data_IF_784612521069
#
_entry.id   IF_784612521069
#
_cell.length_a   1.000
_cell.length_b   1.000
_cell.length_c   1.000
_cell.angle_alpha   90.00
_cell.angle_beta   90.00
_cell.angle_gamma   90.00
#
_symmetry.space_group_name_H-M   'P 1'
#
loop_
_entity.id
_entity.type
_entity.pdbx_description
1 polymer ?
#
# COMPACT_ATOMS: atom_id res chain seq x y z
N UNK A 1 19.44 -6.94 -16.21
CA UNK A 1 18.22 -6.75 -16.15
C UNK A 1 18.16 -5.16 -16.37
N UNK A 2 16.84 -4.72 -16.77
CA UNK A 2 16.89 -3.48 -16.91
C UNK A 2 16.88 -2.09 -16.27
N UNK A 3 17.83 -1.13 -16.14
CA UNK A 3 18.23 0.04 -15.00
C UNK A 3 17.23 0.79 -15.17
N UNK A 4 15.69 0.57 -15.58
CA UNK A 4 15.27 1.63 -15.70
C UNK A 4 13.39 1.55 -14.69
N UNK A 5 13.89 0.15 -14.08
CA UNK A 5 12.68 -0.41 -13.36
C UNK A 5 13.40 -0.11 -11.91
N UNK A 6 12.29 0.84 -10.84
CA UNK A 6 12.85 1.51 -9.40
C UNK A 6 11.19 0.62 -8.82
N UNK A 7 11.78 -0.39 -7.69
CA UNK A 7 10.82 0.01 -6.50
C UNK A 7 10.93 0.48 -5.56
N UNK A 8 9.48 0.64 -5.03
CA UNK A 8 9.68 2.36 -4.44
C UNK A 8 8.70 2.36 -3.15
N UNK A 9 9.03 2.54 -2.33
CA UNK A 9 8.18 2.09 -0.83
C UNK A 9 8.24 3.45 -0.11
N UNK A 10 7.17 4.21 0.38
CA UNK A 10 6.77 5.01 0.70
C UNK A 10 6.26 5.27 2.48
N UNK A 11 7.09 5.53 3.52
CA UNK A 11 6.02 5.44 4.74
C UNK A 11 7.13 6.00 6.12
N UNK A 12 6.54 6.37 7.16
CA UNK A 12 7.03 7.01 8.35
C UNK A 12 8.49 6.42 8.50
N UNK A 13 9.48 7.52 8.90
CA UNK A 13 11.06 7.23 9.63
C UNK A 13 10.00 6.72 11.04
N UNK A 14 10.25 5.47 11.28
CA UNK A 14 9.52 4.88 12.27
C UNK A 14 10.50 3.62 12.28
N UNK A 15 10.54 3.27 13.61
CA UNK A 15 11.17 1.62 14.01
C UNK A 15 10.60 0.25 13.44
N UNK A 16 9.09 0.70 13.20
CA UNK A 16 7.95 -0.07 12.31
C UNK A 16 8.05 -0.71 11.00
N UNK A 17 8.69 -0.04 10.72
CA UNK A 17 8.73 0.16 8.80
C UNK A 17 10.19 -0.25 8.70
N UNK A 18 11.44 -0.29 9.95
CA UNK A 18 12.68 -0.53 9.08
C UNK A 18 12.72 -1.97 8.66
N UNK A 19 12.18 -3.12 10.11
CA UNK A 19 12.13 -4.39 9.52
C UNK A 19 11.12 -5.31 9.00
N UNK A 20 10.22 -4.39 8.38
CA UNK A 20 9.53 -4.89 7.16
C UNK A 20 9.98 -4.63 5.53
N UNK A 21 10.93 -3.25 5.77
CA UNK A 21 11.73 -3.15 4.57
C UNK A 21 12.55 -4.05 4.52
N UNK A 22 13.44 -4.27 5.52
CA UNK A 22 14.46 -5.18 5.64
C UNK A 22 14.00 -6.38 5.02
N UNK A 23 12.71 -7.43 5.47
CA UNK A 23 12.18 -8.46 4.69
C UNK A 23 11.80 -7.76 3.26
N UNK A 24 11.16 -6.83 2.90
CA UNK A 24 10.98 -6.03 1.57
C UNK A 24 12.03 -6.42 0.89
N UNK A 25 13.42 -5.82 0.92
CA UNK A 25 14.32 -5.48 0.54
C UNK A 25 15.17 -7.59 0.12
N UNK A 26 14.78 -8.55 1.19
CA UNK A 26 15.06 -9.41 0.55
C UNK A 26 14.80 -10.54 -0.14
N UNK A 27 12.95 -9.82 -0.05
CA UNK A 27 12.25 -10.49 -1.17
C UNK A 27 12.37 -9.88 -2.74
N UNK A 28 13.03 -8.47 -2.57
CA UNK A 28 13.77 -7.80 -4.12
C UNK A 28 14.85 -8.63 -4.34
N UNK A 29 15.87 -8.94 -3.66
CA UNK A 29 16.73 -9.28 -4.16
C UNK A 29 16.79 -10.90 -4.68
N UNK A 30 15.86 -11.60 -3.88
CA UNK A 30 15.66 -12.88 -4.35
C UNK A 30 15.12 -13.07 -5.41
N UNK A 31 14.48 -12.36 -6.01
CA UNK A 31 13.68 -11.73 -7.50
C UNK A 31 15.06 -11.46 -8.68
N UNK A 32 16.09 -11.26 -8.07
CA UNK A 32 17.58 -10.69 -8.93
C UNK A 32 17.23 -9.52 -9.01
N UNK A 33 16.55 -8.63 -8.16
CA UNK A 33 16.78 -7.18 -8.44
C UNK A 33 17.85 -6.85 -8.03
N UNK A 34 18.63 -5.73 -7.93
CA UNK A 34 19.56 -5.21 -7.41
C UNK A 34 19.10 -3.68 -6.22
N UNK A 35 20.10 -3.93 -5.33
CA UNK A 35 19.64 -3.17 -4.41
C UNK A 35 19.56 -1.41 -4.57
N UNK A 36 20.57 -0.64 -5.75
CA UNK A 36 20.41 0.43 -6.33
C UNK A 36 18.94 0.36 -7.18
N UNK A 37 18.38 0.07 -6.93
CA UNK A 37 16.77 -0.49 -7.63
C UNK A 37 15.34 -0.12 -6.53
N UNK A 38 16.31 -0.30 -5.52
CA UNK A 38 15.40 -0.15 -4.43
C UNK A 38 15.24 1.35 -4.09
N UNK A 39 14.07 1.82 -3.90
CA UNK A 39 14.25 3.32 -3.24
C UNK A 39 13.03 3.29 -2.09
N UNK A 40 13.69 3.61 -0.84
CA UNK A 40 12.67 3.56 0.39
C UNK A 40 12.74 5.25 0.77
N UNK A 41 11.60 5.36 0.47
CA UNK A 41 11.34 6.98 1.03
C UNK A 41 11.10 6.76 2.53
N UNK A 42 11.38 8.01 3.14
CA UNK A 42 11.09 8.22 4.55
C UNK A 42 10.32 9.87 5.03
N UNK A 43 9.47 9.79 5.29
CA UNK A 43 8.79 10.69 6.51
C UNK A 43 9.35 11.24 7.59
N UNK A 44 10.25 12.70 7.70
CA UNK A 44 10.30 13.06 9.14
C UNK A 44 9.66 14.02 9.49
N UNK A 45 8.87 13.92 10.44
CA UNK A 45 7.99 15.24 10.97
C UNK A 45 9.49 16.22 11.72
N UNK A 46 8.67 17.28 11.83
CA UNK A 46 10.03 18.31 11.33
C UNK A 46 10.66 18.08 12.86
N UNK A 47 10.34 17.87 14.47
CA UNK A 47 10.94 17.99 14.89
C UNK A 47 10.92 16.65 16.04
N UNK A 48 11.33 15.84 14.84
CA UNK A 48 11.60 14.40 15.63
C UNK A 48 13.05 13.83 14.87
N UNK A 49 14.10 13.21 15.56
CA UNK A 49 15.38 13.04 15.20
C UNK A 49 15.12 12.11 14.37
N UNK A 50 16.29 11.50 13.48
CA UNK A 50 15.70 10.32 12.65
C UNK A 50 16.63 9.58 13.05
N UNK A 51 15.92 8.21 12.86
CA UNK A 51 15.87 6.38 13.66
C UNK A 51 17.04 6.06 13.00
N UNK A 52 18.57 5.71 13.81
CA UNK A 52 19.76 5.39 13.40
C UNK A 52 19.22 3.81 12.72
N UNK A 53 18.36 3.18 13.03
CA UNK A 53 18.05 2.09 12.50
C UNK A 53 18.72 1.68 10.94
N UNK A 54 17.79 2.94 10.61
CA UNK A 54 17.90 2.98 9.25
C UNK A 54 19.57 2.09 8.76
N UNK A 55 20.44 3.63 9.40
CA UNK A 55 21.98 3.48 9.15
C UNK A 55 22.40 1.46 8.88
N UNK A 56 21.78 1.62 10.21
CA UNK A 56 22.24 -0.50 10.39
C UNK A 56 21.84 -1.14 9.44
N UNK A 57 20.40 -0.36 8.45
CA UNK A 57 19.96 -1.32 7.50
C UNK A 57 21.03 -1.08 6.39
N UNK A 58 20.88 0.10 5.80
CA UNK A 58 22.12 0.75 5.24
C UNK A 58 23.61 0.12 5.05
N UNK A 59 23.94 0.03 6.25
CA UNK A 59 25.27 -0.86 6.08
C UNK A 59 24.96 -2.51 6.13
N UNK A 60 23.77 -3.21 6.00
CA UNK A 60 23.49 -4.54 5.19
C UNK A 60 23.50 -4.21 4.11
N UNK A 61 22.98 -3.49 3.69
CA UNK A 61 22.53 -3.57 2.17
C UNK A 61 23.35 -2.15 1.36
N UNK A 62 24.62 -1.52 1.31
CA UNK A 62 25.46 -0.52 1.07
C UNK A 62 25.15 0.10 -0.26
N UNK A 63 24.34 -0.45 -1.04
CA UNK A 63 23.97 -0.29 -2.31
C UNK A 63 22.48 0.91 -2.09
N UNK A 64 21.76 0.39 -1.30
CA UNK A 64 20.51 1.01 -1.08
C UNK A 64 19.91 2.22 -1.14
N UNK A 65 18.99 2.71 -1.99
CA UNK A 65 19.02 3.90 -1.68
C UNK A 65 17.69 4.47 -0.64
N UNK A 66 18.07 5.32 0.04
CA UNK A 66 17.06 5.40 1.96
C UNK A 66 17.24 7.40 1.66
N UNK A 67 16.09 7.77 1.11
CA UNK A 67 15.88 9.05 1.31
C UNK A 67 15.39 9.64 2.10
N UNK A 68 15.56 10.61 2.63
CA UNK A 68 14.44 11.53 3.94
C UNK A 68 13.92 12.50 3.60
N UNK A 69 12.71 12.74 3.42
CA UNK A 69 11.74 14.20 3.38
C UNK A 69 11.72 14.79 4.37
N UNK A 70 12.03 15.65 4.86
CA UNK A 70 10.71 16.93 5.77
C UNK A 70 9.57 16.92 5.27
N UNK A 71 8.80 17.18 6.35
CA UNK A 71 7.48 17.94 6.52
C UNK A 71 7.59 19.06 5.93
N UNK A 72 6.83 18.89 4.49
CA UNK A 72 6.06 20.49 3.82
C UNK A 72 4.64 20.64 4.52
N UNK A 73 4.35 20.40 5.08
CA UNK A 73 2.55 20.84 6.07
C UNK A 73 1.79 20.22 5.87
N UNK A 74 2.31 18.54 5.65
CA UNK A 74 0.78 17.91 6.33
C UNK A 74 0.57 16.88 7.62
N UNK A 75 1.98 17.10 8.04
CA UNK A 75 2.24 17.16 9.61
C UNK A 75 0.68 17.14 10.46
N UNK A 76 -0.04 18.10 9.99
CA UNK A 76 -1.52 18.30 10.80
C UNK A 76 -2.74 17.70 10.74
N UNK A 77 -1.94 17.30 9.54
CA UNK A 77 -3.49 15.77 8.95
C UNK A 77 -3.62 14.48 9.20
N UNK A 78 -2.26 14.27 9.98
CA UNK A 78 -1.58 12.65 10.21
C UNK A 78 -2.66 12.01 11.37
N UNK A 79 -2.57 12.71 12.35
CA UNK A 79 -3.46 12.41 13.19
C UNK A 79 -5.13 12.37 12.76
N UNK A 80 -5.38 12.58 11.21
CA UNK A 80 -6.75 12.27 10.77
C UNK A 80 -6.72 10.58 9.82
N UNK A 81 -5.64 11.16 8.79
CA UNK A 81 -5.29 10.14 7.82
C UNK A 81 -3.95 10.18 7.73
N UNK A 82 -2.89 9.62 8.31
CA UNK A 82 -1.49 9.14 7.98
C UNK A 82 -1.21 8.73 6.29
N UNK A 83 -2.28 8.02 5.47
CA UNK A 83 -1.81 7.63 4.33
C UNK A 83 -1.45 8.87 3.79
N UNK A 84 -1.75 10.08 3.80
CA UNK A 84 -1.38 11.18 3.02
C UNK A 84 -0.24 11.20 3.00
N UNK A 85 0.75 11.37 4.12
CA UNK A 85 2.40 11.33 3.90
C UNK A 85 2.95 10.79 2.54
N UNK A 86 2.50 9.47 2.11
CA UNK A 86 3.04 8.46 1.20
C UNK A 86 2.92 9.72 -0.14
N UNK A 87 1.87 10.03 -0.85
CA UNK A 87 2.01 11.00 -1.57
C UNK A 87 2.79 12.10 -1.75
N UNK A 88 2.85 12.72 -0.37
CA UNK A 88 3.90 13.61 0.45
C UNK A 88 5.08 13.53 -0.51
N UNK A 89 6.13 12.78 0.22
CA UNK A 89 7.19 12.45 0.19
C UNK A 89 6.93 11.84 -1.50
N UNK A 90 6.70 11.00 -1.92
CA UNK A 90 6.41 10.91 -3.32
C UNK A 90 7.13 11.97 -4.44
N UNK A 91 6.02 12.86 -4.35
CA UNK A 91 6.11 14.60 -4.99
C UNK A 91 7.32 15.25 -5.13
N UNK A 92 7.95 15.06 -3.74
CA UNK A 92 8.94 15.34 -3.22
C UNK A 92 10.16 14.84 -4.27
N UNK A 93 10.30 13.39 -3.70
CA UNK A 93 11.00 12.30 -4.65
C UNK A 93 11.12 12.38 -6.42
N UNK A 94 10.03 13.18 -6.55
CA UNK A 94 10.04 13.49 -7.91
C UNK A 94 10.04 14.50 -8.61
N UNK A 95 10.14 15.66 -7.57
CA UNK A 95 10.84 16.80 -7.36
C UNK A 95 11.84 16.85 -7.62
N UNK A 96 12.60 16.04 -7.14
CA UNK A 96 14.15 16.17 -6.39
C UNK A 96 14.79 15.36 -7.52
N UNK A 97 14.51 14.68 -8.06
CA UNK A 97 14.89 13.45 -8.92
C UNK A 97 13.61 13.44 -10.35
N UNK A 98 13.74 14.36 -11.14
CA UNK A 98 12.76 14.49 -12.33
C UNK A 98 12.86 13.27 -13.18
N UNK A 99 13.74 12.90 -13.74
CA UNK A 99 14.50 11.61 -14.33
C UNK A 99 13.45 10.47 -13.65
N UNK A 100 13.15 10.03 -12.33
CA UNK A 100 11.89 9.19 -12.23
C UNK A 100 11.24 9.07 -13.28
N UNK A 101 10.63 10.42 -13.66
CA UNK A 101 9.62 10.36 -14.62
C UNK A 101 9.63 9.47 -16.18
N UNK A 102 10.74 9.26 -16.23
CA UNK A 102 11.33 8.44 -17.55
C UNK A 102 11.54 6.92 -17.15
N UNK A 103 11.16 6.38 -15.79
CA UNK A 103 11.16 5.05 -15.56
C UNK A 103 9.86 4.26 -15.10
N UNK A 104 10.29 3.30 -15.25
CA UNK A 104 8.77 2.31 -14.36
C UNK A 104 9.13 2.15 -13.06
N UNK A 105 8.31 2.58 -11.93
CA UNK A 105 8.26 2.62 -10.73
C UNK A 105 7.05 2.06 -10.18
N UNK A 106 7.76 0.73 -9.67
CA UNK A 106 6.92 -0.34 -8.89
C UNK A 106 6.82 0.41 -7.55
N UNK A 107 5.45 0.96 -7.61
CA UNK A 107 5.32 1.38 -6.18
C UNK A 107 4.52 0.18 -4.92
N UNK A 108 4.76 0.05 -3.81
CA UNK A 108 4.10 -1.15 -3.30
C UNK A 108 4.05 -0.21 -1.59
N UNK A 109 3.53 -0.93 -0.82
CA UNK A 109 3.47 -1.07 0.66
C UNK A 109 4.87 -1.98 1.08
N UNK A 110 5.51 -1.80 2.37
CA UNK A 110 7.03 -2.52 2.43
C UNK A 110 6.43 -3.53 3.23
N UNK A 111 4.84 -3.80 3.10
CA UNK A 111 4.80 -4.58 3.67
C UNK A 111 4.25 -6.17 2.99
N UNK A 112 5.24 -6.23 2.23
CA UNK A 112 5.12 -7.24 0.91
C UNK A 112 5.86 -8.09 0.70
N UNK A 113 6.16 -9.31 0.22
CA UNK A 113 6.86 -9.89 0.20
C UNK A 113 6.58 -10.69 -1.70
N UNK A 114 7.67 -10.22 -2.39
CA UNK A 114 7.86 -10.72 -3.38
C UNK A 114 7.90 -12.17 -3.58
N UNK A 115 7.15 -13.14 -4.26
CA UNK A 115 7.76 -14.90 -4.23
C UNK A 115 7.86 -15.24 -5.43
N UNK A 116 8.32 -16.55 -5.68
CA UNK A 116 9.12 -16.86 -6.94
C UNK A 116 8.34 -17.15 -8.22
N UNK A 117 6.95 -16.64 -8.33
CA UNK A 117 6.43 -16.79 -9.18
C UNK A 117 6.18 -15.10 -9.61
N UNK A 118 6.89 -14.73 -9.42
CA UNK A 118 6.54 -13.39 -10.23
C UNK A 118 7.23 -12.91 -11.17
N UNK A 119 6.23 -12.35 -12.28
CA UNK A 119 6.30 -12.13 -13.33
C UNK A 119 5.90 -11.02 -14.26
N UNK A 120 7.11 -9.73 -13.66
CA UNK A 120 6.50 -8.21 -14.29
C UNK A 120 7.02 -8.13 -15.73
N UNK A 121 7.38 -9.05 -16.16
CA UNK A 121 8.32 -8.35 -17.40
C UNK A 121 7.51 -8.17 -18.71
N UNK A 122 6.39 -8.76 -18.30
CA UNK A 122 5.65 -8.33 -19.66
C UNK A 122 4.75 -7.55 -19.71
N UNK A 123 4.96 -6.79 -18.32
CA UNK A 123 4.38 -5.80 -18.27
C UNK A 123 5.18 -4.38 -18.14
N UNK A 124 6.66 -4.51 -18.78
CA UNK A 124 7.35 -3.38 -18.73
C UNK A 124 7.70 -3.08 -20.19
N UNK A 125 6.78 -3.46 -21.10
CA UNK A 125 7.36 -3.01 -22.16
C UNK A 125 6.23 -1.81 -23.19
N UNK A 126 5.12 -1.50 -22.77
CA UNK A 126 4.18 -0.70 -22.78
C UNK A 126 3.98 0.79 -21.86
N UNK A 127 3.66 1.72 -22.12
CA UNK A 127 2.67 2.74 -21.61
C UNK A 127 1.88 2.72 -20.91
N UNK A 128 1.03 1.39 -20.60
CA UNK A 128 -0.14 1.12 -19.56
C UNK A 128 0.33 0.99 -18.24
N UNK A 129 -0.06 2.04 -17.45
CA UNK A 129 -0.21 1.35 -15.74
C UNK A 129 -1.05 0.18 -15.23
N UNK A 130 0.18 -0.40 -14.43
CA UNK A 130 -0.75 -1.75 -13.84
C UNK A 130 -0.74 -1.63 -12.47
N UNK A 131 -2.37 -1.88 -12.01
CA UNK A 131 -2.89 -2.37 -10.84
C UNK A 131 -3.15 -3.51 -9.96
N UNK A 132 -2.55 -3.36 -9.00
CA UNK A 132 -3.66 -5.14 -8.40
C UNK A 132 -5.11 -4.50 -8.47
N UNK A 133 -6.20 -5.93 -8.15
CA UNK A 133 -6.97 -5.96 -8.64
C UNK A 133 -7.76 -5.55 -7.33
N UNK A 134 -8.42 -4.25 -7.12
CA UNK A 134 -9.08 -3.94 -5.90
C UNK A 134 -10.57 -3.55 -6.47
N UNK A 135 -11.23 -3.99 -7.05
CA UNK A 135 -12.39 -3.98 -7.94
C UNK A 135 -13.67 -4.16 -6.66
N UNK A 136 -12.97 -5.08 -6.09
CA UNK A 136 -14.33 -5.52 -4.49
C UNK A 136 -14.92 -4.07 -4.04
N UNK A 137 -13.68 -3.10 -3.69
CA UNK A 137 -14.03 -2.30 -2.52
C UNK A 137 -13.26 -0.70 -3.29
N UNK A 138 -13.36 -0.61 -4.52
CA UNK A 138 -12.69 0.85 -5.64
C UNK A 138 -13.36 1.02 -6.59
N UNK A 139 -14.38 0.48 -7.26
CA UNK A 139 -14.92 0.44 -8.24
C UNK A 139 -16.64 1.05 -8.34
N UNK A 140 -17.22 1.14 -9.70
CA UNK A 140 -18.14 1.55 -9.60
C UNK A 140 -19.06 0.99 -8.90
N UNK A 141 -19.11 -0.54 -9.40
CA UNK A 141 -20.52 -1.67 -8.44
C UNK A 141 -20.25 -1.48 -6.90
N UNK A 142 -19.01 -1.36 -6.30
CA UNK A 142 -18.78 -1.22 -4.83
C UNK A 142 -19.39 0.21 -4.88
N UNK A 143 -19.67 1.18 -5.16
CA UNK A 143 -20.12 2.30 -5.11
C UNK A 143 -21.71 2.13 -4.97
N UNK A 144 -22.40 2.12 -5.73
CA UNK A 144 -23.60 1.26 -6.26
C UNK A 144 -24.19 0.28 -5.13
N UNK A 145 -23.39 -0.97 -4.60
CA UNK A 145 -24.21 -1.81 -3.60
C UNK A 145 -24.19 -1.07 -2.10
N UNK A 146 -23.07 0.19 -1.82
CA UNK A 146 -23.03 0.57 -1.03
C UNK A 146 -24.59 1.66 -0.42
N UNK A 147 -25.09 1.76 -1.73
CA UNK A 147 -26.56 2.25 -1.79
C UNK A 147 -27.70 1.70 -1.29
N UNK A 148 -27.47 0.22 -1.14
CA UNK A 148 -28.22 -0.86 -0.53
C UNK A 148 -28.39 -0.81 1.11
N UNK A 149 -27.19 -0.47 1.58
CA UNK A 149 -26.75 -0.59 2.89
C UNK A 149 -27.25 1.00 3.69
N UNK A 150 -27.69 1.51 2.87
CA UNK A 150 -28.11 3.22 3.68
C UNK A 150 -28.74 3.01 4.53
N UNK A 151 -29.26 3.64 5.75
CA UNK A 151 -30.20 3.69 6.92
C UNK A 151 -31.41 4.20 5.84
N UNK A 152 -32.42 2.88 6.08
CA UNK A 152 -34.10 3.22 5.40
C UNK A 152 -34.33 4.62 5.99
N UNK A 153 -34.41 4.95 6.43
CA UNK A 153 -35.14 6.69 6.73
C UNK A 153 -34.05 7.62 6.16
N UNK A 154 -33.14 7.26 5.39
CA UNK A 154 -32.08 8.17 4.59
C UNK A 154 -32.51 7.71 3.11
N UNK A 155 -32.87 6.79 2.75
CA UNK A 155 -33.02 6.80 1.78
C UNK A 155 -32.79 7.37 0.73
N UNK A 156 -34.02 8.58 0.75
CA UNK A 156 -34.33 9.45 -0.55
C UNK A 156 -33.53 10.42 -0.52
N UNK A 157 -33.04 11.19 0.86
CA UNK A 157 -31.73 11.82 0.72
C UNK A 157 -30.63 11.87 0.52
N UNK A 158 -30.02 10.08 0.59
CA UNK A 158 -28.92 9.90 0.02
C UNK A 158 -29.03 9.28 -1.76
N UNK A 159 -30.52 8.81 -2.16
CA UNK A 159 -30.46 8.61 -3.63
C UNK A 159 -30.43 10.36 -4.41
N UNK A 160 -30.75 11.27 -3.72
CA UNK A 160 -30.67 12.64 -4.10
C UNK A 160 -28.81 13.01 -4.18
N UNK A 161 -27.96 12.84 -3.38
CA UNK A 161 -26.64 12.47 -3.20
C UNK A 161 -25.97 11.65 -4.24
N UNK A 162 -25.19 11.67 -5.44
CA UNK A 162 -24.25 10.99 -6.26
C UNK A 162 -23.13 10.69 -5.45
N UNK A 163 -22.95 10.10 -4.25
CA UNK A 163 -21.82 9.88 -4.10
C UNK A 163 -20.33 9.50 -4.76
N UNK A 164 -20.35 8.76 -5.80
CA UNK A 164 -19.18 8.90 -6.92
C UNK A 164 -19.06 10.03 -7.33
N UNK A 165 -20.14 10.56 -7.58
CA UNK A 165 -19.50 11.80 -8.93
C UNK A 165 -18.88 12.69 -8.08
N UNK A 166 -19.45 13.08 -6.80
CA UNK A 166 -18.99 14.14 -5.42
C UNK A 166 -17.48 13.80 -5.49
N UNK A 167 -17.25 11.77 -5.79
CA UNK A 167 -15.52 12.16 -5.40
C UNK A 167 -14.76 12.53 -6.80
N UNK A 168 -15.46 12.05 -7.86
CA UNK A 168 -15.16 12.60 -9.02
C UNK A 168 -15.12 14.06 -9.25
N UNK A 169 -15.88 14.64 -8.90
CA UNK A 169 -15.72 16.47 -8.86
C UNK A 169 -14.49 16.85 -8.22
N UNK A 170 -13.90 16.27 -6.92
CA UNK A 170 -13.29 16.61 -6.14
C UNK A 170 -11.79 16.36 -6.99
N UNK A 171 -11.72 15.48 -7.29
CA UNK A 171 -10.63 14.54 -8.47
C UNK A 171 -10.51 15.82 -9.86
N UNK A 172 -11.84 16.32 -10.53
CA UNK A 172 -11.94 16.80 -11.64
C UNK A 172 -12.11 16.25 -12.81
N UNK A 173 -12.31 14.58 -12.41
CA UNK A 173 -12.62 14.05 -13.90
C UNK A 173 -14.05 13.47 -14.30
N UNK A 174 -14.74 13.13 -15.08
CA UNK A 174 -16.03 12.75 -15.52
C UNK A 174 -16.23 11.66 -14.64
N UNK A 175 -17.80 11.01 -14.21
CA UNK A 175 -17.83 9.89 -13.62
C UNK A 175 -18.18 8.68 -14.45
N UNK A 176 -18.41 9.03 -15.87
CA UNK A 176 -18.17 8.03 -16.89
C UNK A 176 -17.07 7.37 -16.65
N UNK A 177 -15.85 8.19 -16.69
CA UNK A 177 -14.74 7.23 -16.70
C UNK A 177 -14.30 6.40 -16.05
N UNK A 178 -14.47 6.34 -14.91
CA UNK A 178 -15.28 5.30 -13.31
C UNK A 178 -16.42 4.45 -14.09
N UNK A 179 -17.38 4.23 -14.49
CA UNK A 179 -18.13 3.58 -15.28
C UNK A 179 -17.32 2.78 -16.31
N UNK A 180 -16.94 3.01 -17.25
CA UNK A 180 -15.96 2.51 -18.32
C UNK A 180 -14.96 2.13 -17.76
N UNK A 181 -14.19 1.88 -16.82
CA UNK A 181 -13.40 1.74 -16.48
C UNK A 181 -13.70 0.75 -15.01
N UNK A 182 -14.64 0.72 -14.54
CA UNK A 182 -15.44 -0.60 -13.52
C UNK A 182 -14.35 -2.02 -13.46
N UNK A 183 -13.99 -2.23 -14.83
CA UNK A 183 -12.84 -3.69 -14.22
C UNK A 183 -11.83 -3.47 -14.63
N UNK A 184 -11.02 -2.80 -14.28
CA UNK A 184 -9.99 -1.74 -14.14
C UNK A 184 -9.34 -0.85 -13.26
N UNK A 185 -10.18 -0.87 -11.91
CA UNK A 185 -9.85 -0.52 -10.72
C UNK A 185 -9.39 -1.09 -10.16
N UNK A 186 -8.23 -0.41 -9.63
CA UNK A 186 -7.15 -1.45 -8.90
C UNK A 186 -6.39 -0.37 -7.45
N UNK A 187 -5.58 -0.85 -7.02
CA UNK A 187 -4.77 -0.12 -6.43
C UNK A 187 -3.27 -0.80 -5.35
N UNK A 188 -3.13 -0.68 -4.40
CA UNK A 188 -1.99 -0.96 -3.25
C UNK A 188 -1.02 -1.33 -3.94
N UNK A 189 -0.71 -2.43 -4.90
CA UNK A 189 0.40 -2.65 -5.93
C UNK A 189 0.52 -2.02 -6.80
N UNK A 190 1.33 -1.24 -7.62
CA UNK A 190 1.33 -0.72 -8.84
C UNK A 190 2.92 -0.28 -9.44
N UNK A 191 2.51 -0.69 -10.82
CA UNK A 191 3.64 -0.45 -11.83
C UNK A 191 2.92 0.72 -12.70
N UNK A 192 3.99 1.78 -12.32
CA UNK A 192 3.60 3.35 -13.15
C UNK A 192 4.62 3.96 -13.80
N UNK A 193 3.87 4.50 -15.06
CA UNK A 193 4.56 4.89 -15.74
C UNK A 193 4.63 6.10 -16.20
N UNK A 194 5.41 6.85 -16.86
CA UNK A 194 5.52 8.71 -17.00
C UNK A 194 4.40 9.05 -15.95
N UNK A 195 5.00 9.24 -14.59
CA UNK A 195 4.48 9.66 -13.35
C UNK A 195 5.19 11.13 -12.89
N UNK A 196 5.01 11.98 -12.96
CA UNK A 196 5.91 13.28 -12.57
C UNK A 196 5.68 13.27 -11.10
N UNK A 197 6.05 14.33 -10.66
CA UNK A 197 6.06 15.39 -9.14
C UNK A 197 4.61 16.18 -9.05
N UNK A 198 4.34 16.40 -10.41
CA UNK A 198 2.67 17.16 -10.86
C UNK A 198 1.92 15.89 -9.96
N UNK A 199 2.04 14.92 -10.85
CA UNK A 199 0.85 13.75 -10.34
C UNK A 199 0.97 13.59 -8.82
N UNK A 200 1.84 13.26 -8.56
CA UNK A 200 1.73 12.95 -6.97
C UNK A 200 1.48 14.14 -5.94
N UNK A 201 1.14 15.25 -6.31
CA UNK A 201 0.91 16.96 -5.56
C UNK A 201 -0.64 16.78 -5.68
N UNK A 202 -0.95 16.12 -6.89
CA UNK A 202 -2.17 16.47 -6.93
C UNK A 202 -2.73 15.14 -6.15
N UNK A 203 -2.60 14.12 -6.06
CA UNK A 203 -2.78 12.53 -5.64
C UNK A 203 -2.69 13.50 -3.69
N UNK A 204 -1.64 13.90 -3.26
CA UNK A 204 -1.51 14.32 -1.83
C UNK A 204 -2.81 15.52 -1.74
N UNK A 205 -3.26 16.26 -2.70
CA UNK A 205 -4.27 17.22 -2.65
C UNK A 205 -5.49 16.60 -2.46
N UNK A 206 -5.64 15.57 -3.54
CA UNK A 206 -7.12 15.01 -3.24
C UNK A 206 -7.71 14.00 -2.47
N UNK A 207 -6.25 13.79 -2.04
CA UNK A 207 -6.73 12.32 -0.62
C UNK A 207 -7.17 12.52 0.55
N UNK A 208 -6.87 13.62 1.06
CA UNK A 208 -7.51 14.55 2.55
C UNK A 208 -9.18 14.61 1.99
N UNK A 209 -9.24 15.02 0.87
CA UNK A 209 -10.75 15.75 0.57
C UNK A 209 -11.88 14.75 0.17
N UNK A 210 -11.02 13.79 -0.02
CA UNK A 210 -12.01 12.68 -0.76
C UNK A 210 -12.46 11.49 1.03
N UNK A 211 -11.45 11.43 1.61
CA UNK A 211 -11.04 10.86 3.14
C UNK A 211 -12.51 11.60 3.94
N UNK A 212 -12.21 12.91 4.06
CA UNK A 212 -12.84 13.58 4.60
C UNK A 212 -14.28 13.48 4.32
N UNK A 213 -14.33 13.84 2.89
CA UNK A 213 -15.76 14.08 1.98
C UNK A 213 -16.85 11.58 2.51
N UNK A 214 -15.60 11.34 2.37
CA UNK A 214 -16.31 9.81 2.98
C UNK A 214 -16.50 9.53 3.62
N UNK A 215 -15.81 10.38 5.05
CA UNK A 215 -16.07 9.79 5.96
C UNK A 215 -17.17 10.53 6.64
N UNK A 216 -17.58 12.07 6.41
CA UNK A 216 -18.78 12.73 6.38
C UNK A 216 -20.31 11.82 5.62
N UNK A 217 -20.00 11.31 4.75
CA UNK A 217 -21.26 10.33 3.85
C UNK A 217 -21.27 9.12 4.92
N UNK A 218 -20.48 8.73 5.55
CA UNK A 218 -20.21 7.56 5.97
C UNK A 218 -21.65 7.56 7.79
N UNK A 219 -21.16 8.88 8.60
CA UNK A 219 -20.98 9.21 9.40
C UNK A 219 -23.07 9.78 9.45
N UNK A 220 -23.32 10.29 8.02
CA UNK A 220 -24.81 10.66 7.62
C UNK A 220 -25.64 9.88 7.25
N UNK A 221 -25.20 8.84 6.28
CA UNK A 221 -26.09 8.27 5.72
C UNK A 221 -25.90 6.37 6.45
N UNK A 222 -24.60 6.01 6.94
CA UNK A 222 -24.74 4.56 7.26
C UNK A 222 -24.36 4.28 8.69
N UNK A 223 -24.62 3.13 9.19
CA UNK A 223 -24.78 3.16 10.69
C UNK A 223 -23.38 3.44 11.65
N UNK A 224 -22.75 3.07 10.81
CA UNK A 224 -20.97 3.42 11.24
C UNK A 224 -19.92 3.29 10.19
N UNK A 225 -18.59 3.83 10.44
CA UNK A 225 -17.78 3.73 9.23
C UNK A 225 -17.58 2.64 8.90
N UNK A 226 -17.68 1.32 9.12
CA UNK A 226 -17.24 0.35 8.95
C UNK A 226 -18.01 -0.58 7.96
N UNK A 227 -20.07 0.12 8.21
CA UNK A 227 -20.95 -0.64 6.92
C UNK A 227 -20.98 0.32 5.63
N UNK A 228 -20.47 1.68 5.85
CA UNK A 228 -20.14 2.65 5.01
C UNK A 228 -19.18 2.53 3.80
N UNK A 229 -18.73 3.18 3.00
CA UNK A 229 -18.12 3.39 1.48
C UNK A 229 -16.60 3.61 3.00
N UNK A 230 -15.55 2.44 2.42
CA UNK A 230 -14.46 2.31 2.96
C UNK A 230 -13.79 3.74 2.82
N UNK A 231 -13.72 4.60 3.73
CA UNK A 231 -12.93 5.70 3.47
C UNK A 231 -11.60 5.44 4.20
N UNK A 232 -10.88 4.74 4.19
CA UNK A 232 -9.46 3.87 4.44
C UNK A 232 -8.60 3.82 3.25
N UNK A 233 -9.37 3.38 2.14
CA UNK A 233 -8.73 3.61 1.13
C UNK A 233 -8.53 4.75 -0.30
N UNK A 234 -8.76 6.20 0.51
CA UNK A 234 -9.18 7.49 0.22
C UNK A 234 -7.80 7.69 -0.58
N UNK A 235 -6.31 6.90 -0.51
CA UNK A 235 -5.18 6.96 -1.18
C UNK A 235 -5.25 6.70 -2.00
N UNK A 236 -5.73 5.33 -2.73
CA UNK A 236 -6.21 4.26 -3.37
C UNK A 236 -6.79 4.81 -4.58
N UNK A 237 -7.73 5.57 -3.94
CA UNK A 237 -9.08 6.16 -5.18
C UNK A 237 -8.28 7.72 -5.17
N UNK A 238 -7.61 8.37 -4.89
CA UNK A 238 -6.49 9.36 -5.33
C UNK A 238 -5.77 8.95 -6.34
N UNK A 239 -4.73 7.97 -5.90
CA UNK A 239 -3.73 7.06 -6.97
C UNK A 239 -4.75 7.31 -8.16
N UNK A 240 -5.64 6.27 -8.32
CA UNK A 240 -6.51 5.67 -9.28
C UNK A 240 -7.23 6.54 -10.29
N UNK A 241 -7.80 7.52 -9.54
CA UNK A 241 -8.30 8.66 -10.24
C UNK A 241 -8.04 9.48 -10.58
N UNK A 242 -6.64 10.09 -10.41
CA UNK A 242 -5.48 10.99 -10.94
C UNK A 242 -4.76 10.26 -11.63
N UNK A 243 -4.54 8.78 -12.11
CA UNK A 243 -4.19 8.29 -13.22
C UNK A 243 -5.35 8.48 -14.52
N UNK A 244 -6.49 8.68 -14.56
CA UNK A 244 -7.62 9.45 -15.10
C UNK A 244 -7.28 10.85 -15.57
N UNK A 245 -7.16 11.65 -14.44
CA UNK A 245 -7.60 12.85 -14.32
C UNK A 245 -5.72 13.28 -15.27
N UNK A 246 -4.93 12.69 -15.34
CA UNK A 246 -3.60 13.14 -15.86
C UNK A 246 -3.73 12.03 -17.39
N UNK A 247 -4.79 11.29 -17.90
CA UNK A 247 -5.03 11.02 -18.97
C UNK A 247 -3.74 9.62 -18.95
N UNK A 248 -4.03 9.11 -18.36
CA UNK A 248 -2.91 7.76 -18.04
C UNK A 248 -3.96 6.42 -18.10
N UNK A 249 -3.11 5.76 -19.44
CA UNK A 249 -4.40 4.28 -19.26
C UNK A 249 -3.54 3.68 -18.20
N UNK A 250 -4.60 2.98 -17.93
CA UNK A 250 -4.35 1.77 -17.04
C UNK A 250 -5.22 0.32 -16.91
N UNK A 251 -4.59 -0.65 -16.15
CA UNK A 251 -5.20 -2.02 -16.02
C UNK A 251 -5.08 -3.11 -14.52
N UNK A 252 -6.13 -3.17 -14.21
CA UNK A 252 -5.85 -4.46 -13.14
C UNK A 252 -4.54 -5.60 -13.88
N UNK A 253 -3.79 -6.27 -12.87
CA UNK A 253 -3.25 -7.17 -13.69
C UNK A 253 -2.83 -8.44 -12.44
N UNK A 254 -2.91 -9.72 -12.72
CA UNK A 254 -2.73 -10.96 -11.99
C UNK A 254 -1.32 -10.65 -11.39
N UNK A 255 -0.58 -10.44 -12.31
CA UNK A 255 1.17 -10.61 -11.47
C UNK A 255 1.00 -9.31 -10.52
N UNK A 256 0.17 -8.72 -10.23
CA UNK A 256 0.24 -7.58 -9.09
C UNK A 256 -0.62 -8.09 -7.17
N UNK A 257 -1.53 -8.93 -8.18
CA UNK A 257 -2.22 -9.50 -6.92
C UNK A 257 -1.77 -10.52 -6.27
N UNK A 258 -2.33 -10.38 -5.01
CA UNK A 258 -1.74 -10.98 -3.70
C UNK A 258 -2.50 -11.66 -2.67
N UNK A 259 -1.75 -12.70 -2.52
CA UNK A 259 -2.18 -13.11 -1.14
C UNK A 259 -2.29 -12.66 0.41
N UNK A 260 -3.02 -12.33 1.30
CA UNK A 260 -3.54 -12.00 2.40
C UNK A 260 -2.80 -13.24 3.56
N UNK A 261 -2.03 -12.42 4.51
CA UNK A 261 -1.85 -12.99 5.78
C UNK A 261 -2.73 -14.18 6.34
N UNK A 262 -4.14 -14.01 5.74
CA UNK A 262 -4.90 -14.99 6.47
C UNK A 262 -5.47 -15.82 5.36
N UNK A 263 -5.20 -15.58 4.17
CA UNK A 263 -5.00 -16.90 3.27
C UNK A 263 -4.31 -18.44 3.64
N UNK A 264 -4.98 -19.02 3.02
CA UNK A 264 -4.96 -20.40 3.05
C UNK A 264 -3.39 -20.51 2.10
N UNK A 265 -2.26 -21.32 2.52
CA UNK A 265 -1.17 -21.51 2.01
C UNK A 265 -0.93 -21.64 0.83
N UNK A 266 -1.64 -22.46 -0.08
CA UNK A 266 -1.58 -22.90 -1.08
C UNK A 266 -2.22 -21.26 -1.95
N UNK A 267 -2.52 -20.33 -1.55
CA UNK A 267 -2.71 -18.88 -2.37
C UNK A 267 -0.76 -19.02 -3.00
N UNK A 268 0.05 -18.49 -2.14
CA UNK A 268 1.33 -19.05 -2.65
C UNK A 268 1.96 -19.18 -3.95
N UNK A 269 1.27 -19.99 -3.94
CA UNK A 269 1.54 -20.76 -5.27
C UNK A 269 1.00 -20.48 -6.38
N UNK A 270 0.35 -19.50 -6.41
CA UNK A 270 -1.09 -18.93 -7.68
C UNK A 270 -0.50 -17.22 -7.47
N UNK A 271 -0.31 -16.57 -6.21
CA UNK A 271 0.37 -15.20 -5.84
C UNK A 271 1.27 -14.79 -6.35
N UNK A 272 1.72 -13.59 -6.84
CA UNK A 272 3.15 -13.16 -7.12
C UNK A 272 3.54 -12.37 -5.38
N UNK A 273 2.62 -12.30 -4.78
CA UNK A 273 2.98 -10.97 -3.71
C UNK A 273 1.91 -12.10 -2.71
N UNK A 274 2.65 -11.72 -1.43
CA UNK A 274 1.99 -12.19 -0.05
C UNK A 274 2.50 -10.83 0.12
N UNK A 275 0.83 -10.56 1.12
CA UNK A 275 0.57 -9.31 1.55
C UNK A 275 0.28 -9.08 3.48
N UNK A 276 1.20 -8.74 4.14
CA UNK A 276 0.78 -9.33 5.38
C UNK A 276 -0.20 -8.26 6.17
N UNK A 277 -1.08 -8.37 5.83
CA UNK A 277 -2.34 -7.30 6.54
C UNK A 277 -3.73 -8.61 6.57
N UNK A 278 -4.35 -7.86 6.89
CA UNK A 278 -5.59 -8.67 7.75
C UNK A 278 -5.53 -9.27 8.82
N UNK A 279 -4.63 -9.08 9.58
CA UNK A 279 -4.87 -9.93 10.74
C UNK A 279 -4.65 -8.73 11.73
N UNK A 280 -6.16 -8.65 12.66
CA UNK A 280 -5.94 -7.67 13.63
C UNK A 280 -5.61 -8.22 15.38
N UNK A 281 -5.19 -9.34 15.57
CA UNK A 281 -4.54 -9.82 16.85
C UNK A 281 -4.16 -10.93 16.35
N UNK A 282 -3.28 -11.18 17.34
CA UNK A 282 -2.55 -12.50 17.56
C UNK A 282 -3.33 -13.95 17.86
N UNK A 283 -4.56 -14.13 18.11
CA UNK A 283 -5.61 -14.70 18.02
C UNK A 283 -7.14 -14.59 17.53
N UNK A 284 -7.40 -13.69 17.44
CA UNK A 284 -8.52 -12.91 16.70
C UNK A 284 -9.04 -13.86 15.46
N UNK A 285 -8.23 -14.52 15.08
CA UNK A 285 -8.75 -15.70 13.64
C UNK A 285 -8.89 -17.13 14.14
N UNK A 286 -8.91 -17.42 15.10
CA UNK A 286 -9.07 -18.58 15.52
C UNK A 286 -7.75 -19.42 15.17
N UNK A 287 -6.86 -19.11 15.49
CA UNK A 287 -5.04 -19.45 15.26
C UNK A 287 -4.11 -18.81 15.42
N UNK A 288 -3.15 -19.00 16.00
CA UNK A 288 -2.01 -17.90 16.11
C UNK A 288 -1.52 -17.32 14.86
N UNK A 289 -1.43 -15.95 15.21
CA UNK A 289 -1.27 -15.01 13.76
C UNK A 289 -0.19 -14.28 14.50
N UNK A 290 0.85 -13.89 13.40
CA UNK A 290 1.47 -12.77 12.83
C UNK A 290 0.65 -11.48 12.68
N UNK A 291 0.67 -11.07 14.39
CA UNK A 291 0.15 -9.42 14.37
C UNK A 291 0.84 -8.29 14.14
N UNK A 292 1.51 -7.96 13.16
CA UNK A 292 2.38 -7.05 12.79
C UNK A 292 1.88 -5.29 13.89
N UNK A 293 0.88 -5.41 14.00
CA UNK A 293 0.15 -4.24 14.78
C UNK A 293 0.54 -4.44 16.61
N UNK A 294 1.17 -5.21 16.80
CA UNK A 294 1.58 -5.25 18.62
C UNK A 294 3.40 -4.78 18.38
N UNK A 295 3.90 -4.09 17.20
CA UNK A 295 5.47 -3.61 17.22
C UNK A 295 5.46 -2.41 16.71
N UNK A 296 4.29 -1.73 16.79
CA UNK A 296 4.85 -0.05 17.00
C UNK A 296 5.28 0.31 18.27
N UNK A 297 5.45 1.47 18.13
CA UNK A 297 6.39 2.06 19.40
C UNK A 297 7.19 1.11 19.54
N UNK A 298 8.39 0.84 19.02
CA UNK A 298 9.69 0.76 18.55
C UNK A 298 10.08 -0.95 19.26
N UNK A 299 8.96 -1.72 19.26
CA UNK A 299 8.82 -3.66 19.73
C UNK A 299 9.51 -3.66 18.26
N UNK A 300 10.14 -5.13 18.53
CA UNK A 300 11.37 -5.68 18.00
C UNK A 300 10.27 -6.91 17.50
N UNK A 301 10.15 -7.18 16.56
CA UNK A 301 9.65 -8.67 16.16
C UNK A 301 10.49 -9.66 16.89
N UNK A 302 11.87 -9.34 15.91
CA UNK A 302 13.14 -10.92 15.84
C UNK A 302 13.61 -10.82 17.49
N UNK A 303 12.81 -10.18 18.39
CA UNK A 303 13.33 -10.91 19.94
C UNK A 303 12.10 -11.44 20.58
N UNK A 304 10.44 -11.78 20.02
CA UNK A 304 9.12 -12.28 20.13
C UNK A 304 9.22 -13.47 19.85
N UNK A 305 9.25 -14.05 21.28
CA UNK A 305 9.22 -15.59 21.51
C UNK A 305 7.57 -16.12 20.57
N UNK A 306 7.02 -15.75 20.97
CA UNK A 306 5.32 -15.67 20.24
C UNK A 306 5.59 -16.02 18.64
N UNK A 307 6.49 -15.66 17.73
CA UNK A 307 6.78 -16.38 16.19
C UNK A 307 7.15 -17.37 16.22
N UNK A 308 7.39 -18.55 17.41
CA UNK A 308 7.57 -19.97 17.45
C UNK A 308 6.40 -20.76 17.91
N UNK A 309 5.58 -19.41 18.76
CA UNK A 309 3.99 -20.59 18.59
C UNK A 309 3.42 -20.33 17.26
N UNK A 310 3.63 -19.27 16.31
CA UNK A 310 2.65 -19.46 14.81
C UNK A 310 3.39 -20.21 14.09
N UNK A 311 4.73 -20.70 14.40
CA UNK A 311 5.93 -21.63 13.28
C UNK A 311 5.19 -23.26 13.83
N UNK A 312 5.01 -22.96 15.85
CA UNK A 312 5.12 -25.09 16.01
C UNK A 312 3.11 -25.30 16.13
N UNK A 313 2.41 -24.33 15.73
CA UNK A 313 1.00 -24.64 15.57
C UNK A 313 0.56 -24.77 14.27
N UNK A 314 -0.15 -26.06 14.05
CA UNK A 314 -0.25 -26.82 12.71
C UNK A 314 -1.25 -25.81 12.05
N UNK A 315 -2.49 -25.54 12.81
CA UNK A 315 -3.57 -24.81 12.28
C UNK A 315 -3.09 -23.61 11.53
N UNK A 316 -2.13 -22.82 11.88
CA UNK A 316 -1.12 -21.45 11.29
C UNK A 316 -0.71 -22.03 10.44
N UNK A 317 0.39 -22.76 10.55
CA UNK A 317 0.61 -23.86 9.21
C UNK A 317 -0.20 -23.81 7.74
N UNK A 318 -1.41 -23.73 8.61
CA UNK A 318 -2.46 -23.85 6.88
C UNK A 318 -2.68 -22.25 6.06
N UNK A 319 -2.09 -21.70 6.74
CA UNK A 319 -2.25 -19.75 6.46
C UNK A 319 -0.98 -18.91 5.94
N UNK A 320 -1.33 -18.21 5.54
CA UNK A 320 -0.01 -17.39 4.42
C UNK A 320 0.65 -16.71 5.80
N UNK A 321 0.12 -16.41 6.66
CA UNK A 321 1.02 -15.28 8.24
C UNK A 321 2.17 -16.93 8.44
N UNK A 322 2.19 -18.23 8.65
CA UNK A 322 2.89 -19.33 8.59
C UNK A 322 4.11 -18.99 7.97
N UNK A 323 4.30 -18.95 6.51
CA UNK A 323 5.27 -18.48 5.76
C UNK A 323 5.67 -16.84 6.10
N UNK A 324 5.27 -16.23 6.41
CA UNK A 324 5.70 -14.54 6.85
C UNK A 324 6.59 -14.73 8.05
N UNK A 325 6.34 -15.55 9.02
CA UNK A 325 7.03 -15.37 10.22
C UNK A 325 8.38 -16.60 9.93
N UNK A 326 8.37 -16.94 9.02
CA UNK A 326 9.40 -18.32 8.38
C UNK A 326 10.48 -17.58 7.33
N UNK A 327 9.81 -16.29 6.86
CA UNK A 327 10.69 -15.56 6.40
C UNK A 327 11.28 -14.47 7.19
N UNK A 328 10.63 -14.06 8.18
CA UNK A 328 11.22 -13.26 9.49
C UNK A 328 12.23 -13.77 10.15
N UNK A 329 12.12 -15.00 10.67
CA UNK A 329 13.02 -15.96 11.24
C UNK A 329 14.27 -16.20 10.48
N UNK A 330 14.11 -16.76 8.78
CA UNK A 330 15.07 -16.53 8.00
C UNK A 330 15.65 -15.40 7.63
N UNK A 331 15.46 -14.14 8.31
CA UNK A 331 15.93 -12.68 8.02
C UNK A 331 17.09 -12.75 9.58
N UNK A 332 16.24 -13.30 10.35
CA UNK A 332 16.84 -13.01 11.79
C UNK A 332 17.97 -14.12 11.87
N UNK A 333 17.75 -15.05 11.69
CA UNK A 333 19.40 -16.29 11.62
C UNK A 333 20.38 -15.54 10.54
N UNK A 334 20.08 -15.24 9.11
CA UNK A 334 21.29 -14.20 7.98
C UNK A 334 21.71 -13.70 9.04
N UNK A 335 21.20 -12.94 9.69
CA UNK A 335 21.61 -11.68 9.83
C UNK A 335 21.91 -11.50 11.46
N UNK A 336 22.02 -12.02 12.55
CA UNK A 336 22.11 -11.87 13.86
C UNK A 336 21.32 -11.11 14.19
N UNK A 337 19.87 -11.30 14.19
CA UNK A 337 18.97 -9.70 14.72
C UNK A 337 18.51 -10.14 15.92
N UNK A 338 18.77 -9.85 16.86
CA UNK A 338 18.44 -9.77 18.07
C UNK A 338 17.68 -8.24 18.79
#
# INVERSE_FOLDING_TARGET
MNKKVIFCTAQPDDEYFVWQNHLYIESCLKQGFEEEQIHILLYKPKNREYNKNWEKLKETYPKLNIFLYEDRGVQQYLGIYIPILRPHILWQHFEKYPELQEKTIIYTDCDILWLDNLNIQSLLGDDVNYVSDAKSYLNYSYFESKYKDVLPEKTEQARSIDFLKEVCDIVGIDKQIVIDNNNNTGGVQYILKNISSAFWKKVEQDVLKIRMYLQKMNREFFKDENSGIQSWCADLWAVQFNLWFFNKKSKTSKELDFAWATDPISRLETYPILHNAGIVSETGNGYPAFYKGKYHQGKNPFTDPYLETVLENEESGKYCTHFYVTELLALKKKYNLD
#
